data_IF_498307030741
#
_entry.id   IF_498307030741
#
_cell.length_a   1.000
_cell.length_b   1.000
_cell.length_c   1.000
_cell.angle_alpha   90.00
_cell.angle_beta   90.00
_cell.angle_gamma   90.00
#
_symmetry.space_group_name_H-M   'P 1'
#
loop_
_entity.id
_entity.type
_entity.pdbx_description
1 polymer ?
#
# COMPACT_ATOMS: atom_id res chain seq x y z
N UNK A 1 38.21 -4.98 -8.79
CA UNK A 1 37.56 -5.13 -7.17
C UNK A 1 35.87 -3.99 -6.67
N UNK A 2 35.83 -3.08 -6.68
CA UNK A 2 34.72 -2.54 -6.56
C UNK A 2 33.55 -3.04 -7.51
N UNK A 3 32.92 -3.46 -8.53
CA UNK A 3 32.16 -4.36 -9.47
C UNK A 3 31.57 -5.63 -8.81
N UNK A 4 33.01 -6.13 -8.91
CA UNK A 4 32.62 -7.61 -7.89
C UNK A 4 32.12 -7.47 -6.74
N UNK A 5 32.49 -6.32 -5.89
CA UNK A 5 32.03 -6.02 -4.34
C UNK A 5 30.63 -5.52 -4.67
N UNK A 6 30.16 -4.61 -5.87
CA UNK A 6 28.84 -4.42 -5.73
C UNK A 6 27.52 -5.61 -6.35
N UNK A 7 27.77 -6.36 -7.39
CA UNK A 7 27.45 -7.84 -7.46
C UNK A 7 27.69 -9.12 -6.34
N UNK A 8 28.58 -8.56 -5.16
CA UNK A 8 28.37 -9.85 -4.02
C UNK A 8 27.18 -8.86 -2.90
N UNK A 9 27.65 -7.56 -2.50
CA UNK A 9 26.20 -7.04 -2.22
C UNK A 9 24.86 -7.58 -2.65
N UNK A 10 24.72 -7.48 -4.05
CA UNK A 10 23.48 -7.62 -4.54
C UNK A 10 23.27 -8.72 -4.44
N UNK A 11 23.69 -10.06 -4.43
CA UNK A 11 23.42 -11.12 -4.34
C UNK A 11 23.35 -11.63 -2.74
N UNK A 12 24.29 -10.91 -2.15
CA UNK A 12 23.57 -11.09 -0.53
C UNK A 12 22.69 -10.18 0.27
N UNK A 13 22.40 -9.29 -0.77
CA UNK A 13 20.88 -8.67 -0.28
C UNK A 13 19.69 -9.43 -0.75
N UNK A 14 19.88 -10.42 -1.97
CA UNK A 14 18.57 -11.36 -2.14
C UNK A 14 19.02 -12.38 -1.03
N UNK A 15 19.68 -13.36 -0.66
CA UNK A 15 20.19 -14.42 -0.67
C UNK A 15 19.27 -14.22 1.24
N UNK A 16 19.70 -12.88 1.72
CA UNK A 16 19.51 -12.68 2.89
C UNK A 16 18.02 -12.20 2.98
N UNK A 17 17.43 -11.50 2.32
CA UNK A 17 16.03 -10.58 2.27
C UNK A 17 15.28 -12.02 1.40
N UNK A 18 15.30 -12.48 0.57
CA UNK A 18 14.83 -14.09 0.39
C UNK A 18 14.62 -15.26 1.24
N UNK A 19 15.65 -15.16 2.44
CA UNK A 19 15.94 -16.57 3.17
C UNK A 19 14.69 -17.35 2.93
N UNK A 20 13.40 -16.94 3.15
CA UNK A 20 12.10 -17.55 3.70
C UNK A 20 12.03 -18.52 2.63
N UNK A 21 11.98 -18.10 1.58
CA UNK A 21 12.09 -18.76 0.18
C UNK A 21 12.57 -20.06 0.11
N UNK A 22 14.30 -19.60 0.52
CA UNK A 22 15.61 -20.27 0.05
C UNK A 22 16.37 -19.58 -1.04
N UNK A 23 16.04 -18.45 -0.39
CA UNK A 23 17.87 -16.86 -1.34
C UNK A 23 16.98 -17.18 -2.60
N UNK A 24 18.31 -16.40 -3.21
CA UNK A 24 18.47 -16.60 -4.52
C UNK A 24 17.94 -17.66 -5.40
N UNK A 25 18.29 -18.77 -5.11
CA UNK A 25 17.89 -20.62 -5.44
C UNK A 25 15.95 -20.26 -5.42
N UNK A 26 15.68 -19.70 -4.03
CA UNK A 26 14.06 -19.56 -3.99
C UNK A 26 13.42 -18.42 -4.52
N UNK A 27 14.45 -17.57 -4.71
CA UNK A 27 13.71 -16.64 -5.74
C UNK A 27 13.67 -16.83 -7.47
N UNK A 28 14.63 -17.14 -7.96
CA UNK A 28 14.84 -18.18 -9.05
C UNK A 28 13.36 -19.02 -9.39
N UNK A 29 13.43 -20.19 -8.27
CA UNK A 29 12.58 -20.99 -8.52
C UNK A 29 10.96 -20.45 -8.56
N UNK A 30 10.97 -19.63 -7.51
CA UNK A 30 9.24 -18.37 -7.75
C UNK A 30 9.04 -17.65 -8.96
N UNK A 31 9.99 -17.17 -9.58
CA UNK A 31 9.76 -16.30 -10.57
C UNK A 31 9.61 -17.28 -11.82
N UNK A 32 10.34 -18.17 -11.66
CA UNK A 32 10.23 -19.90 -12.82
C UNK A 32 8.68 -19.88 -12.73
N UNK A 33 8.23 -20.62 -11.69
CA UNK A 33 6.87 -20.90 -11.33
C UNK A 33 6.01 -20.10 -11.83
N UNK A 34 5.91 -18.81 -11.46
CA UNK A 34 5.07 -18.11 -11.94
C UNK A 34 4.85 -17.63 -13.64
N UNK A 35 6.12 -17.83 -13.94
CA UNK A 35 6.32 -17.62 -15.38
C UNK A 35 5.77 -18.80 -16.15
N UNK A 36 5.84 -19.54 -16.00
CA UNK A 36 5.10 -21.02 -16.16
C UNK A 36 3.90 -21.02 -16.28
N UNK A 37 3.21 -20.49 -15.49
CA UNK A 37 1.63 -20.30 -14.97
C UNK A 37 0.96 -19.22 -16.26
N UNK A 38 1.80 -17.83 -16.43
CA UNK A 38 1.56 -17.09 -17.15
C UNK A 38 1.52 -17.43 -18.65
N UNK A 39 2.49 -18.58 -18.94
CA UNK A 39 2.79 -18.88 -20.40
C UNK A 39 1.54 -20.32 -20.64
N UNK A 40 0.93 -20.59 -19.47
CA UNK A 40 -0.31 -21.77 -20.00
C UNK A 40 -1.43 -21.07 -19.84
N UNK A 41 -1.87 -21.02 -20.81
CA UNK A 41 -3.60 -20.66 -21.66
C UNK A 41 -4.45 -21.12 -20.81
N UNK A 42 -4.31 -22.29 -19.92
CA UNK A 42 -5.33 -22.85 -19.08
C UNK A 42 -5.25 -22.23 -17.73
N UNK A 43 -5.01 -20.66 -17.78
CA UNK A 43 -4.95 -20.41 -16.35
C UNK A 43 -6.14 -20.32 -15.45
N UNK A 44 -7.02 -20.83 -15.86
CA UNK A 44 -8.09 -20.85 -14.63
C UNK A 44 -8.71 -21.58 -14.00
N UNK A 45 -6.91 -22.82 -13.90
CA UNK A 45 -7.01 -24.00 -13.02
C UNK A 45 -5.43 -23.52 -12.58
N UNK A 46 -4.73 -23.00 -11.66
CA UNK A 46 -4.56 -23.45 -10.31
C UNK A 46 -5.06 -24.59 -9.76
N UNK A 47 -4.66 -25.73 -9.48
CA UNK A 47 -4.87 -26.55 -8.36
C UNK A 47 -5.48 -25.79 -7.25
N UNK A 48 -6.28 -25.18 -6.42
CA UNK A 48 -6.79 -24.60 -5.68
C UNK A 48 -6.39 -25.38 -4.46
N UNK A 49 -5.79 -25.23 -3.62
CA UNK A 49 -5.50 -26.40 -2.33
C UNK A 49 -7.03 -26.18 -1.50
N UNK A 50 -7.34 -25.17 -2.17
CA UNK A 50 -8.77 -25.14 -1.02
C UNK A 50 -10.73 -25.94 -2.27
N UNK A 51 -11.12 -26.52 -1.43
CA UNK A 51 -11.80 -27.06 -2.46
C UNK A 51 -13.21 -26.63 -3.13
N UNK A 52 -13.53 -25.39 -2.21
CA UNK A 52 -14.37 -24.18 -2.86
C UNK A 52 -13.60 -23.11 -2.48
N UNK A 53 -13.77 -21.46 -3.25
CA UNK A 53 -13.19 -20.26 -2.71
C UNK A 53 -14.40 -19.66 -3.77
N UNK A 54 -14.85 -18.49 -3.01
CA UNK A 54 -16.13 -17.59 -3.90
C UNK A 54 -16.15 -16.43 -3.18
N UNK A 55 -16.15 -15.26 -3.46
CA UNK A 55 -15.88 -13.80 -3.19
C UNK A 55 -17.73 -12.85 -3.31
N UNK A 56 -17.35 -12.24 -2.31
CA UNK A 56 -18.46 -11.73 -2.23
C UNK A 56 -18.02 -10.08 -1.36
N UNK A 57 -19.36 -9.57 -2.51
CA UNK A 57 -19.08 -7.77 -1.84
C UNK A 57 -19.08 -7.66 -0.19
N UNK A 58 -18.00 -7.37 0.41
CA UNK A 58 -17.87 -7.14 1.78
C UNK A 58 -18.93 -6.30 2.27
N UNK A 59 -19.16 -6.81 3.42
CA UNK A 59 -20.52 -5.60 4.29
C UNK A 59 -19.45 -5.12 5.02
N UNK A 60 -19.99 -3.72 5.58
CA UNK A 60 -18.91 -2.93 6.06
C UNK A 60 -19.38 -1.66 6.68
N UNK A 61 -18.94 -0.73 7.46
CA UNK A 61 -19.67 0.25 8.41
C UNK A 61 -18.96 1.20 6.92
N UNK A 62 -20.56 2.06 6.33
CA UNK A 62 -20.36 3.70 5.99
C UNK A 62 -20.71 4.56 6.49
N UNK A 63 -19.87 4.94 6.81
CA UNK A 63 -19.16 6.89 7.49
C UNK A 63 -20.27 7.46 7.41
N UNK A 64 -20.78 7.54 5.97
CA UNK A 64 -22.10 8.59 5.87
C UNK A 64 -23.53 8.24 6.24
N UNK A 65 -23.68 7.13 6.17
CA UNK A 65 -24.64 6.63 6.52
C UNK A 65 -25.12 6.52 8.61
N UNK A 66 -24.19 6.19 9.16
CA UNK A 66 -24.31 6.35 10.50
C UNK A 66 -23.10 7.21 11.19
N UNK A 67 -23.42 8.56 10.64
CA UNK A 67 -22.82 9.93 11.37
C UNK A 67 -22.32 9.51 12.29
N UNK A 68 -23.01 9.18 13.78
CA UNK A 68 -22.87 9.06 14.85
C UNK A 68 -21.63 7.99 15.12
N UNK A 69 -21.76 7.13 14.84
CA UNK A 69 -20.78 5.90 14.81
C UNK A 69 -19.29 5.98 14.36
N UNK A 70 -19.58 6.77 13.09
CA UNK A 70 -18.44 6.90 12.65
C UNK A 70 -17.92 8.22 13.52
N UNK A 71 -18.28 9.28 14.04
CA UNK A 71 -17.64 10.26 15.01
C UNK A 71 -17.39 9.95 16.19
N UNK A 72 -18.25 8.84 16.84
CA UNK A 72 -17.51 8.17 17.91
C UNK A 72 -16.47 7.04 17.25
N UNK A 73 -16.44 6.20 16.75
CA UNK A 73 -14.61 5.63 15.75
C UNK A 73 -14.01 6.51 15.71
N UNK A 74 -13.77 7.69 15.14
CA UNK A 74 -12.98 8.67 14.96
C UNK A 74 -12.05 9.17 16.59
N UNK A 75 -13.33 9.69 17.77
CA UNK A 75 -12.75 10.09 18.74
C UNK A 75 -12.14 8.50 19.94
N UNK A 76 -12.55 7.53 19.53
CA UNK A 76 -11.50 6.39 19.84
C UNK A 76 -10.44 6.28 19.20
N UNK A 77 -9.90 6.42 17.63
CA UNK A 77 -8.97 6.35 17.13
C UNK A 77 -7.90 7.70 17.20
N UNK A 78 -8.45 9.46 18.01
CA UNK A 78 -7.44 9.90 18.33
C UNK A 78 -7.50 9.67 20.10
N UNK A 79 -8.23 9.55 20.54
CA UNK A 79 -7.80 8.90 22.26
C UNK A 79 -7.07 7.15 22.25
N UNK A 80 -7.02 6.65 20.93
CA UNK A 80 -5.80 5.27 21.01
C UNK A 80 -5.20 6.04 20.35
N UNK A 81 -4.29 7.26 19.66
CA UNK A 81 -3.19 8.14 18.98
C UNK A 81 -2.17 7.62 19.41
N UNK A 82 -2.18 7.63 21.29
CA UNK A 82 -0.69 7.29 22.25
C UNK A 82 0.19 6.00 21.72
N UNK A 83 -1.10 4.72 21.23
CA UNK A 83 -1.41 3.45 21.21
C UNK A 83 -0.67 2.90 19.93
N UNK A 84 -0.79 4.31 18.46
CA UNK A 84 -0.77 3.55 17.15
C UNK A 84 0.58 4.37 16.69
N UNK A 85 1.21 3.88 15.57
CA UNK A 85 2.51 4.03 14.97
C UNK A 85 1.74 4.28 13.49
N UNK A 86 2.91 4.71 12.85
CA UNK A 86 2.53 5.39 11.57
C UNK A 86 3.49 4.28 10.88
N UNK A 87 3.40 3.61 9.45
CA UNK A 87 4.54 3.11 8.23
C UNK A 87 4.18 3.46 7.12
N UNK A 88 4.76 4.16 6.36
CA UNK A 88 4.94 4.71 5.37
C UNK A 88 5.69 3.89 4.16
N UNK A 89 5.10 3.34 3.10
CA UNK A 89 6.09 3.02 1.77
C UNK A 89 6.02 3.60 0.82
N UNK A 90 7.58 4.67 1.23
CA UNK A 90 8.16 5.55 0.19
C UNK A 90 9.04 5.04 -0.55
N UNK A 91 8.97 3.75 -1.41
CA UNK A 91 10.21 3.44 -1.81
C UNK A 91 9.66 3.52 -3.57
N UNK A 92 9.01 4.52 -3.94
CA UNK A 92 8.73 5.12 -4.98
C UNK A 92 8.94 6.46 -5.80
N UNK A 93 9.72 6.46 -7.12
CA UNK A 93 10.19 7.23 -7.62
C UNK A 93 9.04 8.29 -8.29
N UNK A 94 9.19 9.48 -8.73
CA UNK A 94 8.31 10.26 -9.03
C UNK A 94 8.40 10.44 -10.89
N UNK A 95 9.06 9.52 -11.63
CA UNK A 95 8.66 9.69 -13.20
C UNK A 95 7.56 9.63 -13.50
N UNK A 96 6.34 9.36 -13.30
CA UNK A 96 5.06 9.51 -13.73
C UNK A 96 4.86 11.01 -13.56
N UNK A 97 5.38 11.58 -12.61
CA UNK A 97 4.95 13.09 -12.45
C UNK A 97 5.52 13.72 -13.20
N UNK A 98 7.05 13.10 -13.98
CA UNK A 98 8.04 14.30 -14.72
C UNK A 98 9.11 14.93 -13.36
N UNK A 99 8.75 14.25 -12.04
CA UNK A 99 9.82 15.01 -11.19
C UNK A 99 11.29 14.46 -11.13
N UNK A 100 11.96 15.43 -11.71
CA UNK A 100 13.74 15.51 -11.65
C UNK A 100 13.83 16.53 -11.03
N UNK A 101 15.38 16.37 -10.54
CA UNK A 101 16.06 16.98 -10.35
C UNK A 101 17.22 17.79 -11.78
N UNK A 102 16.89 18.92 -11.21
CA UNK A 102 17.11 20.55 -12.09
C UNK A 102 19.05 20.42 -12.55
N UNK A 103 19.82 19.52 -11.76
CA UNK A 103 21.15 19.43 -11.99
C UNK A 103 21.39 18.35 -12.46
N UNK A 104 21.10 17.39 -12.15
CA UNK A 104 21.49 16.00 -12.90
C UNK A 104 20.60 15.25 -13.61
N UNK A 105 19.68 15.62 -14.05
CA UNK A 105 18.34 15.19 -14.70
C UNK A 105 18.15 14.05 -14.21
N UNK A 106 18.11 13.20 -13.12
CA UNK A 106 17.83 12.13 -12.24
C UNK A 106 16.39 12.61 -12.05
N UNK A 107 15.44 11.09 -11.69
CA UNK A 107 14.29 11.44 -11.41
C UNK A 107 14.09 11.46 -9.83
N UNK A 108 13.65 12.19 -9.25
CA UNK A 108 13.70 12.07 -7.67
C UNK A 108 12.15 10.82 -6.91
N UNK A 109 12.59 11.23 -6.08
CA UNK A 109 11.23 10.37 -4.79
C UNK A 109 9.67 11.35 -5.23
N UNK A 110 8.48 10.62 -5.01
CA UNK A 110 7.99 11.31 -5.43
C UNK A 110 7.38 11.82 -4.06
N UNK A 111 7.46 11.59 -2.74
CA UNK A 111 7.93 12.36 -1.48
C UNK A 111 8.12 13.66 -1.76
N UNK A 112 9.04 14.07 -2.73
CA UNK A 112 9.33 15.64 -2.49
C UNK A 112 8.44 16.36 -3.56
N UNK A 113 7.70 15.53 -4.11
CA UNK A 113 6.66 16.70 -5.08
C UNK A 113 6.67 17.89 -4.43
N UNK A 114 6.60 19.00 -4.69
CA UNK A 114 5.88 20.63 -4.45
C UNK A 114 4.60 20.19 -4.27
N UNK A 115 3.81 20.97 -3.51
CA UNK A 115 2.47 20.72 -3.41
C UNK A 115 2.08 21.42 -2.47
N UNK A 116 1.70 22.94 -2.70
CA UNK A 116 1.20 23.79 -1.89
C UNK A 116 2.14 24.63 -0.98
N UNK A 117 3.56 24.48 -1.98
CA UNK A 117 4.47 25.02 -1.24
C UNK A 117 5.33 24.32 -0.21
N UNK A 118 5.07 23.01 -0.28
CA UNK A 118 5.86 22.12 0.81
C UNK A 118 5.83 20.83 -0.31
N UNK A 119 7.00 19.71 0.02
CA UNK A 119 6.65 18.39 -0.39
C UNK A 119 5.59 17.24 0.35
N UNK A 120 5.41 16.06 -0.51
CA UNK A 120 4.33 15.56 -0.21
C UNK A 120 4.44 15.17 1.34
N UNK A 121 6.35 14.65 1.68
CA UNK A 121 6.20 13.90 3.11
C UNK A 121 5.99 15.23 3.88
N UNK A 122 6.76 16.45 3.62
CA UNK A 122 6.19 17.17 4.90
C UNK A 122 4.12 17.55 4.86
N UNK A 123 3.23 16.99 3.76
CA UNK A 123 2.06 17.18 3.47
C UNK A 123 1.89 16.00 5.15
N UNK A 124 2.28 14.84 4.78
CA UNK A 124 2.15 13.84 5.36
C UNK A 124 2.37 14.30 7.02
N UNK A 125 3.59 14.67 7.25
CA UNK A 125 3.71 15.26 8.29
C UNK A 125 3.12 15.81 9.22
N UNK A 126 2.37 17.05 8.36
CA UNK A 126 1.97 17.97 9.13
C UNK A 126 0.12 17.31 9.42
N UNK A 127 -0.19 16.81 8.50
CA UNK A 127 -1.29 15.85 8.97
C UNK A 127 -1.38 15.13 10.23
N UNK A 128 -0.20 14.40 10.30
CA UNK A 128 -0.02 13.61 11.75
C UNK A 128 0.12 14.38 13.07
N UNK A 129 0.76 15.67 12.84
CA UNK A 129 1.28 16.75 13.81
C UNK A 129 -0.15 17.27 14.48
N UNK A 130 -1.45 17.53 13.00
CA UNK A 130 -2.69 18.19 13.21
C UNK A 130 -3.28 17.19 13.96
N UNK A 131 -3.26 15.79 13.59
CA UNK A 131 -4.24 15.26 14.74
C UNK A 131 -3.57 14.82 16.37
N UNK A 132 -2.11 15.00 16.11
CA UNK A 132 -1.77 15.13 17.63
C UNK A 132 -1.79 16.07 18.40
N UNK A 133 -2.03 17.14 17.62
CA UNK A 133 -2.49 18.47 18.72
C UNK A 133 -4.07 18.37 18.61
N UNK A 134 -5.18 17.79 17.82
CA UNK A 134 -6.61 17.44 18.34
C UNK A 134 -6.74 16.37 19.71
N UNK A 135 -5.47 15.38 19.71
CA UNK A 135 -5.78 14.60 20.82
C UNK A 135 -5.48 15.70 22.08
N UNK A 136 -3.91 16.12 22.27
CA UNK A 136 -4.09 17.44 22.95
C UNK A 136 -5.55 18.50 23.76
N UNK A 137 -5.81 18.79 22.29
CA UNK A 137 -6.81 19.67 22.84
C UNK A 137 -8.02 19.00 23.38
N UNK A 138 -8.07 17.28 23.53
CA UNK A 138 -9.68 16.84 23.70
C UNK A 138 -9.48 16.09 24.90
N UNK A 139 -7.94 15.64 25.38
CA UNK A 139 -7.52 15.17 26.59
C UNK A 139 -6.56 15.78 27.13
N UNK A 140 -5.94 16.97 26.94
CA UNK A 140 -4.70 17.79 27.84
C UNK A 140 -3.68 16.96 27.55
N UNK A 141 -3.16 15.69 26.95
CA UNK A 141 -2.05 15.38 26.75
C UNK A 141 -1.43 15.50 25.14
N UNK A 142 -0.09 15.49 25.40
CA UNK A 142 0.69 15.33 24.04
C UNK A 142 1.15 13.92 23.96
N UNK A 143 1.57 13.65 22.63
CA UNK A 143 1.42 12.53 22.38
C UNK A 143 2.84 12.76 21.24
N UNK A 144 4.27 12.20 20.89
CA UNK A 144 4.64 11.34 19.51
C UNK A 144 4.33 10.23 18.91
N UNK A 145 3.90 10.18 17.88
CA UNK A 145 3.04 9.03 17.07
C UNK A 145 4.92 9.08 16.16
N UNK A 146 5.54 7.81 16.71
CA UNK A 146 6.86 6.88 15.99
C UNK A 146 6.58 6.84 14.46
N UNK A 147 7.26 7.02 13.24
CA UNK A 147 6.87 7.14 12.08
C UNK A 147 8.23 6.15 11.50
N UNK A 148 7.81 5.21 11.21
CA UNK A 148 8.66 3.81 10.54
C UNK A 148 8.27 4.24 9.10
N UNK A 149 9.15 4.47 8.10
CA UNK A 149 9.20 4.56 6.94
C UNK A 149 10.27 3.24 5.95
N UNK A 150 9.79 2.56 4.66
CA UNK A 150 10.35 2.16 3.90
C UNK A 150 10.84 2.66 2.73
N UNK A 151 12.26 2.96 2.64
CA UNK A 151 12.64 3.35 1.46
C UNK A 151 13.18 2.78 0.25
N UNK A 152 13.89 3.07 -1.06
CA UNK A 152 14.08 1.95 -1.56
C UNK A 152 15.98 2.76 -2.09
N UNK A 153 16.57 1.98 -2.94
CA UNK A 153 18.09 2.30 -2.85
C UNK A 153 18.08 3.21 -4.37
N UNK A 154 16.45 2.79 -5.64
CA UNK A 154 15.98 3.26 -6.51
C UNK A 154 16.68 5.05 -6.62
N UNK A 155 17.28 5.42 -7.81
CA UNK A 155 17.67 7.01 -7.61
C UNK A 155 17.69 7.17 -6.81
N UNK A 156 18.35 6.91 -5.51
CA UNK A 156 18.90 7.51 -4.37
C UNK A 156 17.97 7.99 -3.56
N UNK A 157 16.73 7.19 -3.52
CA UNK A 157 15.47 7.19 -2.73
C UNK A 157 15.68 7.31 -1.07
N UNK A 158 16.30 6.56 -1.01
CA UNK A 158 16.65 6.52 0.65
C UNK A 158 17.27 7.39 1.42
N UNK A 159 18.66 8.32 0.69
CA UNK A 159 19.19 9.08 0.98
C UNK A 159 18.50 10.36 0.62
N UNK A 160 17.63 10.31 -0.66
CA UNK A 160 16.76 11.99 -0.61
C UNK A 160 15.72 12.39 0.56
N UNK A 161 15.19 11.09 1.12
CA UNK A 161 14.47 11.21 2.02
C UNK A 161 15.19 11.25 3.67
N UNK A 162 16.19 10.72 3.60
CA UNK A 162 17.01 11.19 4.84
C UNK A 162 17.47 12.98 4.25
N UNK A 163 17.88 13.34 3.92
CA UNK A 163 18.12 14.21 3.63
C UNK A 163 17.15 15.37 3.40
N UNK A 164 15.72 14.97 3.40
CA UNK A 164 14.84 15.68 3.80
C UNK A 164 14.54 15.84 4.97
N UNK A 165 14.74 14.56 5.91
CA UNK A 165 14.27 14.50 7.29
C UNK A 165 15.23 15.66 7.63
N UNK A 166 16.49 15.37 7.31
CA UNK A 166 17.38 16.11 8.76
C UNK A 166 17.89 17.53 8.11
N UNK A 167 17.32 18.07 7.24
CA UNK A 167 16.73 19.40 6.89
C UNK A 167 16.16 20.12 7.09
N UNK A 168 14.79 19.12 7.71
CA UNK A 168 13.70 19.96 8.19
C UNK A 168 14.13 19.04 9.59
N UNK A 169 15.18 19.16 10.40
CA UNK A 169 15.01 18.58 11.90
C UNK A 169 13.93 17.52 12.35
N UNK A 170 14.33 16.87 11.70
CA UNK A 170 12.86 15.51 11.90
C UNK A 170 11.39 15.81 11.93
N UNK A 171 11.13 16.90 11.44
CA UNK A 171 10.00 18.12 11.65
C UNK A 171 9.31 18.40 12.55
N UNK A 172 10.54 18.66 13.53
CA UNK A 172 10.46 18.75 15.02
C UNK A 172 9.96 17.86 16.12
N UNK A 173 10.39 16.60 15.40
CA UNK A 173 9.69 15.40 16.35
C UNK A 173 10.56 14.62 16.92
N UNK A 174 11.85 14.83 16.72
CA UNK A 174 13.08 14.34 17.05
C UNK A 174 13.86 13.11 16.15
N UNK A 175 14.62 13.15 16.22
CA UNK A 175 15.27 11.75 15.45
C UNK A 175 14.59 10.37 15.52
N UNK A 176 14.70 10.27 16.92
CA UNK A 176 14.57 8.97 17.51
C UNK A 176 13.30 8.27 17.73
N UNK A 177 12.05 8.95 17.08
CA UNK A 177 10.64 8.87 16.66
C UNK A 177 10.73 8.85 15.10
N UNK A 178 11.79 8.84 14.50
CA UNK A 178 11.75 7.77 13.27
C UNK A 178 12.80 6.69 12.87
N UNK A 179 12.33 5.64 11.96
CA UNK A 179 13.05 4.53 11.72
C UNK A 179 12.86 4.20 10.28
N UNK A 180 14.13 4.76 9.70
CA UNK A 180 14.04 4.57 7.98
C UNK A 180 14.52 3.41 7.50
N UNK A 181 13.73 2.15 6.79
CA UNK A 181 14.39 1.09 6.77
C UNK A 181 14.33 0.90 5.44
N UNK A 182 15.51 0.98 4.23
CA UNK A 182 15.47 0.70 3.04
C UNK A 182 15.36 -0.84 2.37
N UNK A 183 14.59 -1.21 1.50
CA UNK A 183 14.27 -2.06 0.62
C UNK A 183 15.20 -2.86 0.26
N UNK A 184 15.91 -4.01 -0.56
CA UNK A 184 16.71 -4.50 -1.69
C UNK A 184 16.18 -4.20 -2.62
N UNK A 185 16.81 -4.00 -3.82
CA UNK A 185 16.52 -4.15 -5.12
C UNK A 185 16.41 -6.17 -5.75
N UNK A 186 15.61 -6.11 -6.44
CA UNK A 186 14.98 -7.61 -6.84
C UNK A 186 15.71 -8.23 -8.30
N UNK A 187 16.30 -9.09 -8.68
CA UNK A 187 16.48 -8.76 -10.34
C UNK A 187 15.45 -9.38 -10.75
N UNK A 188 15.35 -8.24 -12.21
CA UNK A 188 14.57 -8.66 -13.11
C UNK A 188 15.00 -9.86 -14.57
N UNK A 189 13.78 -10.44 -14.41
CA UNK A 189 13.72 -11.58 -14.73
C UNK A 189 13.30 -11.70 -16.36
N UNK A 190 13.92 -11.97 -17.31
CA UNK A 190 13.43 -12.10 -18.73
C UNK A 190 11.92 -13.27 -18.79
N UNK A 191 11.33 -12.52 -19.71
CA UNK A 191 9.60 -13.46 -19.62
C UNK A 191 9.56 -14.75 -20.80
N UNK A 192 11.55 -14.83 -21.59
CA UNK A 192 11.06 -15.87 -22.66
C UNK A 192 11.68 -16.67 -22.08
N UNK A 193 13.01 -16.69 -21.62
CA UNK A 193 14.22 -17.93 -20.55
C UNK A 193 14.11 -18.42 -19.36
N UNK A 194 13.47 -16.85 -18.67
CA UNK A 194 13.66 -17.12 -16.69
C UNK A 194 15.44 -16.46 -16.87
N UNK A 195 16.20 -15.53 -17.51
CA UNK A 195 17.38 -15.66 -16.87
C UNK A 195 17.18 -14.11 -16.61
N UNK A 196 18.17 -13.99 -15.63
CA UNK A 196 18.57 -12.15 -15.14
C UNK A 196 18.79 -11.23 -16.16
N UNK A 197 17.98 -10.23 -16.33
CA UNK A 197 18.67 -9.54 -17.27
C UNK A 197 19.68 -8.75 -16.70
N UNK A 198 20.71 -8.51 -17.28
CA UNK A 198 22.14 -7.70 -16.96
C UNK A 198 22.38 -7.03 -17.75
N UNK A 199 22.88 -5.39 -17.00
CA UNK A 199 23.54 -4.27 -17.32
C UNK A 199 25.11 -4.06 -17.46
N UNK A 200 25.29 -2.93 -18.42
CA UNK A 200 26.58 -3.06 -18.75
C UNK A 200 27.73 -3.17 -17.73
N UNK A 201 27.48 -2.94 -16.79
CA UNK A 201 28.42 -3.25 -15.66
C UNK A 201 28.04 -4.57 -15.30
N UNK A 202 28.01 -5.58 -16.29
CA UNK A 202 27.70 -7.18 -15.09
C UNK A 202 26.87 -7.21 -14.25
N UNK A 203 26.23 -6.29 -13.86
CA UNK A 203 25.61 -6.03 -12.49
C UNK A 203 23.66 -6.51 -12.83
N UNK A 204 23.41 -7.32 -12.43
CA UNK A 204 21.58 -7.77 -12.39
C UNK A 204 21.05 -6.32 -12.46
N UNK A 205 20.04 -6.24 -13.63
CA UNK A 205 18.83 -4.94 -13.52
C UNK A 205 18.00 -5.35 -12.15
N UNK A 206 18.11 -4.50 -11.46
CA UNK A 206 17.28 -4.40 -10.41
C UNK A 206 15.99 -3.45 -10.25
N UNK A 207 14.92 -3.81 -9.55
CA UNK A 207 14.20 -3.45 -8.96
C UNK A 207 13.93 -3.45 -7.80
N UNK A 208 12.25 -2.57 -7.01
CA UNK A 208 11.89 -2.28 -6.39
C UNK A 208 11.15 -4.00 -5.97
N UNK A 209 10.99 -4.88 -5.67
CA UNK A 209 10.24 -6.07 -5.03
C UNK A 209 8.82 -5.99 -4.53
N UNK A 210 8.10 -4.60 -4.70
CA UNK A 210 6.43 -4.18 -3.88
C UNK A 210 6.59 -3.93 -2.60
N UNK A 211 5.68 -3.45 -2.51
CA UNK A 211 5.46 -2.97 -1.19
C UNK A 211 5.01 -3.75 -0.11
N UNK A 212 4.81 -4.56 -0.94
CA UNK A 212 4.45 -6.33 0.18
C UNK A 212 5.59 -6.65 1.09
N UNK A 213 6.79 -5.99 0.72
CA UNK A 213 8.27 -6.17 1.15
C UNK A 213 8.27 -5.89 2.66
N UNK A 214 7.41 -4.63 3.02
CA UNK A 214 7.34 -3.94 4.59
C UNK A 214 7.24 -4.53 5.70
N UNK A 215 6.67 -6.73 5.61
CA UNK A 215 6.16 -6.85 6.91
C UNK A 215 7.85 -7.46 7.32
N UNK A 216 8.15 -8.19 6.32
CA UNK A 216 9.00 -9.06 6.27
C UNK A 216 10.46 -8.30 7.03
N UNK A 217 10.51 -7.24 6.11
CA UNK A 217 11.29 -6.15 6.24
C UNK A 217 11.64 -4.99 7.61
N UNK A 218 10.19 -4.99 8.03
CA UNK A 218 9.92 -4.32 9.67
C UNK A 218 10.46 -5.33 10.32
N UNK A 219 10.41 -6.43 10.17
CA UNK A 219 10.65 -7.37 11.24
C UNK A 219 12.63 -7.53 11.15
N UNK A 220 12.99 -7.89 10.23
CA UNK A 220 14.57 -8.19 9.81
C UNK A 220 15.24 -6.92 10.51
N UNK A 221 14.35 -5.76 10.50
CA UNK A 221 15.21 -4.35 10.78
C UNK A 221 14.30 -4.12 12.15
N UNK A 222 14.12 -4.86 13.00
CA UNK A 222 13.66 -4.57 14.19
C UNK A 222 12.61 -3.29 14.43
N UNK A 223 11.91 -3.23 13.13
CA UNK A 223 10.87 -1.81 13.35
C UNK A 223 9.58 -2.39 14.62
N UNK A 224 9.05 -3.08 14.39
CA UNK A 224 8.03 -3.87 15.58
C UNK A 224 8.51 -3.44 16.80
N UNK A 225 10.36 -4.04 16.94
CA UNK A 225 10.37 -3.99 18.25
C UNK A 225 10.44 -2.41 18.85
N UNK A 226 11.06 -1.88 18.15
CA UNK A 226 11.39 -0.47 18.11
C UNK A 226 9.78 0.20 18.06
N UNK A 227 8.46 -0.20 17.60
CA UNK A 227 7.49 0.83 17.98
C UNK A 227 6.90 0.48 19.21
N UNK A 228 6.98 -1.28 19.65
CA UNK A 228 6.58 -1.33 21.06
C UNK A 228 7.28 -0.98 22.07
N UNK A 229 8.65 -0.32 21.84
CA UNK A 229 9.68 0.31 22.96
C UNK A 229 8.67 1.63 22.95
N UNK A 230 8.10 2.29 22.21
CA UNK A 230 7.54 3.36 22.19
C UNK A 230 5.80 3.14 22.70
N UNK A 231 5.52 2.06 22.78
CA UNK A 231 4.32 1.46 23.62
C UNK A 231 2.99 1.31 22.49
N UNK A 232 3.73 0.96 21.17
CA UNK A 232 2.37 1.06 20.34
C UNK A 232 1.80 -0.48 20.35
N UNK A 233 0.76 -0.49 19.66
CA UNK A 233 -0.23 -1.87 19.58
C UNK A 233 -0.44 -1.87 18.29
N UNK A 234 -1.06 -0.65 17.36
CA UNK A 234 -1.55 -0.48 16.01
C UNK A 234 -0.74 0.56 15.51
N UNK A 235 -0.84 0.49 13.90
CA UNK A 235 -0.27 1.27 13.26
C UNK A 235 -1.42 1.59 11.76
N UNK A 236 -1.53 2.75 11.42
CA UNK A 236 -1.73 3.36 10.05
C UNK A 236 -0.44 3.03 8.86
N UNK A 237 -1.38 2.68 8.18
CA UNK A 237 -0.15 2.24 6.92
C UNK A 237 -1.20 3.06 5.78
N UNK A 238 -0.38 4.18 5.15
CA UNK A 238 -0.76 4.41 3.74
C UNK A 238 0.59 5.05 2.66
N UNK A 239 -0.10 5.37 1.48
CA UNK A 239 1.09 5.87 0.64
C UNK A 239 1.06 7.25 0.80
N UNK A 240 2.21 7.55 0.33
CA UNK A 240 2.39 9.15 0.26
C UNK A 240 1.68 10.12 -0.75
N UNK A 241 1.30 9.26 -1.75
CA UNK A 241 0.74 10.20 -2.51
C UNK A 241 -0.74 10.66 -2.57
N UNK A 242 -1.57 9.73 -1.75
CA UNK A 242 -2.73 10.07 -1.47
C UNK A 242 -2.89 10.93 -0.64
N UNK A 243 -2.78 12.34 -0.85
CA UNK A 243 -2.86 13.52 0.03
C UNK A 243 -4.60 14.00 0.52
N UNK A 244 -5.53 12.96 0.42
CA UNK A 244 -6.77 13.08 1.00
C UNK A 244 -7.20 12.52 2.27
N UNK A 245 -6.16 11.58 1.88
CA UNK A 245 -6.37 10.20 3.10
C UNK A 245 -6.62 10.75 4.74
N UNK A 246 -6.74 11.76 5.21
CA UNK A 246 -6.43 12.08 6.64
C UNK A 246 -6.78 13.67 6.63
N UNK A 247 -7.77 13.93 5.69
CA UNK A 247 -8.13 15.16 5.73
C UNK A 247 -9.74 15.39 6.34
N UNK A 248 -10.29 14.27 6.77
CA UNK A 248 -11.24 13.56 7.22
C UNK A 248 -11.89 12.77 8.72
N UNK A 249 -12.47 12.52 8.93
CA UNK A 249 -12.90 11.75 10.03
C UNK A 249 -12.37 10.02 9.69
N UNK A 250 -11.78 9.58 8.30
CA UNK A 250 -11.97 8.49 8.13
C UNK A 250 -11.00 7.30 8.20
N UNK A 251 -9.71 8.17 8.33
CA UNK A 251 -8.34 7.39 9.20
C UNK A 251 -8.33 7.24 10.58
N UNK A 252 -8.80 8.23 11.37
CA UNK A 252 -9.23 8.00 12.55
C UNK A 252 -10.03 6.75 12.91
N UNK A 253 -11.78 7.05 12.69
CA UNK A 253 -12.40 5.60 12.34
C UNK A 253 -12.25 4.45 12.17
N UNK A 254 -10.84 4.42 11.22
CA UNK A 254 -10.37 3.19 10.81
C UNK A 254 -9.54 2.50 11.89
N UNK A 255 -8.65 3.43 12.02
CA UNK A 255 -7.35 3.27 13.57
C UNK A 255 -8.49 2.97 14.77
N UNK A 256 -9.47 3.87 15.13
CA UNK A 256 -10.43 3.44 16.18
C UNK A 256 -10.93 2.55 16.38
N UNK A 257 -11.83 2.12 14.95
CA UNK A 257 -12.02 0.78 15.17
C UNK A 257 -11.36 -0.57 15.38
N UNK A 258 -9.79 -0.62 14.98
CA UNK A 258 -9.32 -1.31 14.77
C UNK A 258 -8.74 -1.48 16.18
N UNK A 259 -8.28 -0.60 16.91
CA UNK A 259 -7.58 -0.84 18.64
C UNK A 259 -9.05 -1.27 19.37
N UNK A 260 -10.16 -0.70 19.39
CA UNK A 260 -11.43 -0.70 20.32
C UNK A 260 -11.76 -2.12 19.90
N UNK A 261 -11.59 -3.02 19.20
CA UNK A 261 -12.32 -4.16 18.62
C UNK A 261 -11.38 -5.15 18.71
N UNK A 262 -10.14 -5.06 19.06
CA UNK A 262 -8.94 -5.38 18.50
C UNK A 262 -8.88 -6.22 17.45
N UNK A 263 -9.60 -5.67 16.34
CA UNK A 263 -9.16 -6.27 14.87
C UNK A 263 -7.83 -6.14 14.63
N UNK A 264 -7.05 -7.41 13.50
CA UNK A 264 -5.80 -7.35 13.03
C UNK A 264 -5.73 -6.34 11.79
N UNK A 265 -6.70 -6.35 10.97
CA UNK A 265 -6.26 -5.12 9.54
C UNK A 265 -7.50 -4.58 9.32
N UNK A 266 -7.18 -3.47 9.29
CA UNK A 266 -9.10 -2.30 8.68
C UNK A 266 -8.71 -2.11 7.38
N UNK A 267 -9.37 -1.68 6.34
CA UNK A 267 -9.48 -0.96 4.83
C UNK A 267 -10.62 -0.26 5.08
N UNK A 268 -9.84 0.86 4.87
CA UNK A 268 -10.69 2.20 4.06
C UNK A 268 -10.89 1.78 2.85
N UNK A 269 -11.83 2.21 2.15
CA UNK A 269 -12.47 1.84 0.92
C UNK A 269 -13.12 2.68 0.24
N UNK A 270 -13.86 2.84 -0.87
CA UNK A 270 -14.51 4.21 -1.32
C UNK A 270 -15.04 3.26 -2.67
N UNK A 271 -16.24 3.60 -3.56
CA UNK A 271 -16.65 3.43 -4.73
C UNK A 271 -15.57 3.22 -5.92
N UNK A 272 -15.80 2.18 -6.79
CA UNK A 272 -14.62 2.18 -7.62
C UNK A 272 -15.03 2.56 -8.63
N UNK A 273 -14.17 3.57 -9.55
CA UNK A 273 -14.65 4.26 -10.74
C UNK A 273 -14.46 2.78 -11.92
N UNK A 274 -15.39 3.01 -12.86
CA UNK A 274 -15.34 2.14 -14.18
C UNK A 274 -13.77 2.48 -14.99
N UNK A 275 -12.86 1.55 -15.10
CA UNK A 275 -11.68 1.75 -15.69
C UNK A 275 -10.23 2.28 -14.50
N UNK A 276 -10.81 2.14 -13.43
CA UNK A 276 -9.79 2.38 -12.36
C UNK A 276 -8.75 1.40 -12.41
N UNK A 277 -7.41 1.76 -12.80
CA UNK A 277 -6.32 0.90 -11.63
C UNK A 277 -5.91 -0.23 -10.78
N UNK A 278 -6.94 0.60 -9.98
CA UNK A 278 -6.90 -0.03 -8.29
C UNK A 278 -7.68 -1.62 -8.55
N UNK A 279 -6.32 -2.55 -6.82
CA UNK A 279 -7.74 -3.72 -6.60
C UNK A 279 -8.94 -3.41 -5.93
N UNK A 280 -9.59 -4.34 -6.11
CA UNK A 280 -10.90 -4.48 -5.11
C UNK A 280 -10.64 -5.14 -3.55
N UNK A 281 -11.66 -5.08 -2.70
CA UNK A 281 -11.26 -5.50 -1.77
C UNK A 281 -12.71 -6.31 -1.77
N UNK A 282 -12.35 -7.81 -1.05
CA UNK A 282 -13.97 -9.10 -1.40
C UNK A 282 -13.50 -9.35 0.42
N UNK A 283 -14.32 -10.16 0.37
CA UNK A 283 -15.16 -11.13 1.50
C UNK A 283 -15.05 -12.42 1.00
N UNK A 284 -13.64 -12.91 1.14
CA UNK A 284 -14.10 -14.13 0.34
C UNK A 284 -14.24 -15.47 1.85
N UNK A 285 -14.51 -16.19 0.85
CA UNK A 285 -15.45 -17.81 1.46
C UNK A 285 -14.56 -18.80 1.17
N UNK A 286 -13.97 -19.31 1.49
CA UNK A 286 -13.05 -20.57 1.61
C UNK A 286 -13.38 -22.09 2.29
N UNK A 287 -13.47 -22.99 1.14
CA UNK A 287 -13.41 -24.38 2.52
C UNK A 287 -12.16 -24.74 2.17
N UNK A 288 -11.28 -25.30 2.67
CA UNK A 288 -10.27 -26.89 3.15
C UNK A 288 -10.17 -27.83 2.89
N UNK A 289 -8.97 -28.24 2.38
CA UNK A 289 -9.22 -29.48 2.15
C UNK A 289 -9.24 -29.97 3.28
N UNK A 290 -9.62 -29.81 4.73
CA UNK A 290 -10.35 -30.87 5.91
C UNK A 290 -11.37 -30.78 6.14
N UNK A 291 -12.42 -29.45 5.12
CA UNK A 291 -13.62 -29.08 5.01
C UNK A 291 -13.92 -28.05 5.80
N UNK A 292 -12.56 -27.67 6.62
CA UNK A 292 -13.10 -26.16 7.33
C UNK A 292 -13.80 -25.29 6.70
N UNK A 293 -13.98 -23.98 7.06
CA UNK A 293 -14.56 -22.94 5.91
C UNK A 293 -14.02 -21.96 6.62
N UNK A 294 -13.67 -20.89 6.05
CA UNK A 294 -12.44 -19.67 6.18
C UNK A 294 -12.71 -18.47 5.44
N UNK A 295 -13.01 -17.48 6.32
CA UNK A 295 -13.78 -16.22 6.00
C UNK A 295 -12.69 -14.33 6.40
N UNK A 296 -12.24 -14.03 5.40
CA UNK A 296 -11.58 -13.11 5.77
C UNK A 296 -11.72 -11.81 4.44
N UNK A 297 -11.28 -10.81 4.74
CA UNK A 297 -11.68 -9.59 4.14
C UNK A 297 -10.07 -9.17 3.33
N UNK A 298 -9.99 -9.60 1.98
CA UNK A 298 -8.68 -9.59 1.32
C UNK A 298 -9.04 -8.65 0.01
N UNK A 299 -7.77 -8.63 -0.43
CA UNK A 299 -7.38 -7.24 -1.72
C UNK A 299 -7.22 -8.96 -2.90
N UNK A 300 -7.96 -8.43 -3.85
CA UNK A 300 -7.38 -8.77 -5.06
C UNK A 300 -6.97 -7.53 -6.23
N UNK A 301 -5.80 -7.26 -6.55
CA UNK A 301 -4.97 -6.64 -7.42
C UNK A 301 -5.87 -6.90 -9.23
N UNK A 302 -5.50 -5.30 -9.23
CA UNK A 302 -6.49 -5.04 -10.61
C UNK A 302 -6.11 -5.87 -11.88
N UNK A 303 -4.39 -6.61 -12.07
CA UNK A 303 -3.89 -7.32 -12.78
C UNK A 303 -4.40 -8.78 -12.49
N UNK A 304 -4.98 -9.26 -11.62
CA UNK A 304 -5.37 -10.65 -11.37
C UNK A 304 -7.17 -10.29 -11.73
N UNK A 305 -7.36 -9.58 -12.01
CA UNK A 305 -9.05 -9.50 -12.20
C UNK A 305 -9.88 -10.50 -12.98
N UNK A 306 -9.04 -10.91 -14.22
CA UNK A 306 -9.02 -12.05 -15.51
C UNK A 306 -9.52 -13.37 -14.91
N UNK A 307 -8.39 -13.51 -14.15
CA UNK A 307 -7.79 -14.43 -12.80
C UNK A 307 -8.87 -15.12 -12.00
N UNK A 308 -9.29 -14.12 -11.45
CA UNK A 308 -10.97 -14.71 -10.61
C UNK A 308 -11.54 -13.64 -11.06
N UNK A 309 -12.15 -13.52 -12.51
CA UNK A 309 -13.54 -13.15 -12.90
C UNK A 309 -14.54 -12.42 -12.48
N UNK A 310 -13.41 -11.07 -11.77
CA UNK A 310 -14.03 -9.64 -11.17
C UNK A 310 -14.50 -9.05 -12.44
N UNK A 311 -15.58 -8.83 -13.03
CA UNK A 311 -15.79 -7.73 -13.74
C UNK A 311 -15.82 -6.43 -13.50
N UNK A 312 -15.97 -5.27 -14.60
CA UNK A 312 -15.28 -4.09 -14.16
C UNK A 312 -17.14 -3.59 -14.43
N UNK A 313 -16.96 -2.43 -13.16
CA UNK A 313 -18.43 -2.03 -13.19
C UNK A 313 -19.23 -1.41 -14.46
N UNK A 314 -20.41 -2.31 -14.76
CA UNK A 314 -20.89 -1.51 -16.07
C UNK A 314 -21.97 -0.61 -15.46
N UNK A 315 -21.83 0.48 -16.08
CA UNK A 315 -23.36 1.65 -15.82
C UNK A 315 -23.87 0.98 -16.92
N UNK A 316 -24.44 0.79 -16.40
CA UNK A 316 -26.05 -0.18 -16.93
C UNK A 316 -27.51 0.24 -16.33
N UNK A 317 -28.18 1.00 -16.86
CA UNK A 317 -29.80 1.64 -16.53
C UNK A 317 -30.29 0.58 -15.21
N UNK A 318 -30.16 1.28 -14.19
CA UNK A 318 -31.19 1.24 -13.16
C UNK A 318 -30.84 -0.27 -12.48
N UNK A 319 -30.30 -1.27 -12.70
CA UNK A 319 -29.82 -2.30 -11.72
C UNK A 319 -28.35 -1.82 -11.42
N UNK A 320 -28.09 -1.64 -10.09
CA UNK A 320 -26.65 -1.78 -9.41
C UNK A 320 -26.04 -3.31 -9.17
N UNK A 321 -25.82 -3.50 -10.26
CA UNK A 321 -24.71 -4.87 -9.62
C UNK A 321 -23.65 -4.32 -8.79
N UNK A 322 -23.96 -5.42 -8.11
CA UNK A 322 -23.16 -5.24 -6.53
C UNK A 322 -21.74 -4.71 -6.79
N UNK A 323 -20.78 -4.14 -6.83
CA UNK A 323 -19.65 -3.64 -7.31
C UNK A 323 -18.56 -3.88 -6.21
N UNK A 324 -17.46 -4.98 -6.35
CA UNK A 324 -16.58 -5.43 -5.50
C UNK A 324 -16.14 -3.49 -4.99
N UNK A 325 -15.79 -3.01 -3.81
CA UNK A 325 -15.20 -1.41 -3.53
C UNK A 325 -13.49 -1.74 -4.08
N UNK A 326 -13.56 -0.20 -4.26
CA UNK A 326 -11.93 -0.37 -4.32
C UNK A 326 -11.04 0.03 -3.34
N UNK A 327 -9.82 -1.23 -3.44
CA UNK A 327 -9.05 -0.78 -2.47
C UNK A 327 -7.88 0.85 -2.54
N UNK A 328 -8.26 1.23 -1.59
CA UNK A 328 -6.99 2.63 -1.23
C UNK A 328 -5.92 2.58 -0.55
N UNK A 329 -5.29 1.29 -0.47
CA UNK A 329 -4.02 1.02 0.39
C UNK A 329 -4.14 2.34 1.62
N UNK A 330 -5.27 2.40 2.39
CA UNK A 330 -5.02 3.16 3.69
C UNK A 330 -5.60 1.84 4.79
N UNK A 331 -4.67 1.18 4.98
CA UNK A 331 -5.03 0.34 6.06
C UNK A 331 -5.14 0.31 7.92
N UNK A 332 -5.19 0.10 8.58
CA UNK A 332 -5.24 -0.29 9.73
C UNK A 332 -4.55 -1.30 9.97
N UNK A 333 -3.75 -1.67 11.03
CA UNK A 333 -2.75 -3.05 11.47
C UNK A 333 -2.61 -3.25 13.15
N UNK A 334 -2.92 -4.48 13.40
CA UNK A 334 -2.25 -4.60 14.70
C UNK A 334 -0.77 -5.22 14.29
N UNK A 335 0.22 -4.28 15.21
CA UNK A 335 1.61 -4.89 15.13
C UNK A 335 1.73 -6.29 15.14
N UNK A 336 1.07 -6.77 16.56
CA UNK A 336 1.57 -8.30 17.05
C UNK A 336 1.33 -8.77 15.64
N UNK A 337 -0.10 -8.68 15.20
CA UNK A 337 -0.53 -9.78 14.15
C UNK A 337 0.52 -9.55 13.11
N UNK A 338 0.83 -8.34 12.28
CA UNK A 338 1.97 -8.20 11.82
C UNK A 338 3.27 -8.75 12.04
N UNK A 339 3.42 -8.69 13.03
CA UNK A 339 5.48 -9.23 13.28
C UNK A 339 5.07 -10.41 13.17
N UNK A 340 4.15 -11.49 13.80
CA UNK A 340 3.96 -13.22 13.49
C UNK A 340 3.70 -13.03 11.88
N UNK A 341 3.35 -12.53 11.24
CA UNK A 341 3.73 -12.91 9.53
C UNK A 341 4.67 -12.71 9.26
N UNK A 342 5.57 -11.19 9.47
CA UNK A 342 6.34 -11.10 9.36
C UNK A 342 7.75 -11.91 9.75
N UNK A 343 7.47 -12.08 10.58
CA UNK A 343 8.63 -13.53 11.10
C UNK A 343 8.64 -14.55 10.76
N UNK A 344 7.52 -15.37 9.99
CA UNK A 344 7.43 -16.22 9.07
C UNK A 344 8.67 -16.83 7.90
N UNK A 345 9.29 -18.06 8.31
CA UNK A 345 10.17 -18.30 7.69
C UNK A 345 9.78 -18.90 5.93
N UNK A 346 8.79 -18.41 5.97
CA UNK A 346 7.76 -19.35 4.74
C UNK A 346 7.33 -17.92 3.75
N UNK A 347 6.90 -18.37 2.58
CA UNK A 347 6.59 -17.30 1.71
C UNK A 347 5.29 -16.03 2.02
N UNK A 348 4.41 -16.78 3.28
CA UNK A 348 3.19 -16.05 3.74
C UNK A 348 3.74 -14.33 4.55
N UNK A 349 5.43 -14.25 4.71
CA UNK A 349 6.06 -12.69 5.00
C UNK A 349 6.32 -12.24 3.75
N UNK A 350 6.19 -12.59 2.64
CA UNK A 350 5.62 -11.70 1.77
C UNK A 350 4.53 -11.66 0.74
N UNK A 351 3.39 -10.65 1.45
CA UNK A 351 2.23 -11.42 0.80
C UNK A 351 1.97 -10.88 -0.54
N UNK A 352 0.86 -11.58 -1.71
CA UNK A 352 0.53 -11.04 -2.58
C UNK A 352 1.73 -11.71 -3.92
N UNK A 353 2.89 -11.94 -3.47
CA UNK A 353 3.70 -12.37 -4.68
C UNK A 353 3.11 -12.96 -6.02
N UNK A 354 3.41 -12.06 -6.55
CA UNK A 354 3.31 -11.58 -8.44
C UNK A 354 4.64 -11.70 -9.28
N UNK A 355 4.12 -11.81 -10.63
CA UNK A 355 4.91 -11.46 -11.68
C UNK A 355 4.65 -10.67 -13.01
N UNK A 356 4.04 -9.71 -12.60
CA UNK A 356 3.70 -8.46 -14.16
C UNK A 356 4.86 -8.18 -15.08
N UNK A 357 4.20 -9.01 -15.90
CA UNK A 357 5.14 -9.04 -17.25
C UNK A 357 4.65 -8.36 -18.96
N UNK A 358 3.66 -7.31 -18.33
CA UNK A 358 3.03 -6.60 -18.92
C UNK A 358 3.77 -5.29 -19.95
N UNK A 359 4.76 -4.83 -18.77
CA UNK A 359 5.92 -3.68 -19.50
C UNK A 359 6.82 -4.03 -19.37
N UNK A 360 7.55 -3.90 -20.84
CA UNK A 360 9.13 -3.96 -21.29
C UNK A 360 9.93 -2.95 -20.30
N UNK A 361 11.28 -4.21 -20.10
CA UNK A 361 12.22 -3.10 -19.41
C UNK A 361 12.78 -2.55 -19.90
N UNK A 362 13.26 -1.40 -20.40
CA UNK A 362 14.54 -0.63 -20.76
C UNK A 362 15.47 -1.09 -19.75
N UNK A 363 16.89 -1.37 -20.35
CA UNK A 363 17.85 -1.67 -19.48
C UNK A 363 19.35 -1.29 -20.63
N UNK A 364 20.74 -0.93 -20.58
CA UNK A 364 22.09 -0.90 -21.38
C UNK A 364 22.31 -2.41 -20.73
N UNK A 365 22.62 -3.57 -22.08
CA UNK A 365 22.99 -4.13 -22.22
C UNK A 365 24.59 -4.36 -21.82
N UNK A 366 25.63 -5.19 -21.62
CA UNK A 366 27.04 -5.29 -21.77
C UNK A 366 27.79 -4.73 -22.86
N UNK A 367 26.79 -4.35 -23.98
CA UNK A 367 27.83 -3.78 -24.88
C UNK A 367 27.71 -2.38 -24.96
N UNK A 368 26.82 -1.74 -24.29
CA UNK A 368 26.64 -0.63 -24.24
C UNK A 368 25.10 0.04 -25.05
N UNK A 369 24.81 -0.49 -25.04
CA UNK A 369 23.05 -1.03 -26.31
C UNK A 369 22.03 -0.78 -25.18
N UNK A 370 21.38 0.44 -25.13
CA UNK A 370 19.60 0.62 -25.01
C UNK A 370 19.00 -0.67 -25.78
N UNK A 371 18.50 -1.34 -24.64
CA UNK A 371 18.08 -2.53 -24.78
C UNK A 371 16.33 -2.73 -24.22
N UNK A 372 15.37 -3.19 -24.93
CA UNK A 372 14.10 -3.56 -24.11
C UNK A 372 13.86 -4.76 -24.56
N UNK A 373 13.58 -5.34 -23.67
CA UNK A 373 12.57 -6.80 -23.00
C UNK A 373 11.94 -6.66 -22.51
N UNK A 374 10.88 -7.80 -22.85
CA UNK A 374 9.71 -8.42 -22.28
C UNK A 374 10.16 -9.02 -20.71
N UNK A 375 9.76 -8.90 -19.52
CA UNK A 375 10.63 -9.29 -18.33
C UNK A 375 10.03 -8.79 -17.11
N UNK A 376 10.24 -8.87 -15.93
CA UNK A 376 9.22 -8.84 -14.98
C UNK A 376 10.13 -9.14 -13.50
N UNK A 377 9.87 -8.89 -12.11
CA UNK A 377 10.13 -8.84 -11.36
C UNK A 377 9.20 -9.98 -10.21
N UNK A 378 9.88 -10.10 -9.11
CA UNK A 378 8.94 -10.97 -7.87
C UNK A 378 8.29 -9.44 -7.55
N UNK A 379 6.55 -8.92 -7.83
CA UNK A 379 6.39 -8.37 -6.70
C UNK A 379 5.61 -8.49 -5.80
N UNK A 380 5.26 -8.03 -4.45
CA UNK A 380 4.50 -8.25 -3.57
C UNK A 380 3.97 -7.06 -3.13
N UNK A 381 2.71 -7.06 -2.31
CA UNK A 381 1.80 -6.12 -1.70
C UNK A 381 0.98 -5.96 -0.72
N UNK A 382 1.46 -5.41 -0.12
CA UNK A 382 1.22 -4.82 1.48
C UNK A 382 0.01 -5.37 2.14
N UNK A 383 -1.29 -5.21 1.19
CA UNK A 383 -2.35 -4.85 1.52
C UNK A 383 -2.92 -6.45 1.43
N UNK A 384 -2.53 -7.38 1.22
CA UNK A 384 -2.74 -8.94 1.31
C UNK A 384 -1.99 -9.70 2.28
N UNK A 385 -1.32 -9.08 3.25
CA UNK A 385 -1.16 -9.61 4.32
C UNK A 385 -2.20 -10.07 5.11
N UNK A 386 -3.38 -9.84 4.55
CA UNK A 386 -4.96 -10.26 4.88
C UNK A 386 -5.23 -11.47 4.44
N UNK A 387 -4.44 -12.09 3.69
CA UNK A 387 -4.75 -13.65 3.62
C UNK A 387 -4.07 -14.22 4.82
N UNK A 388 -3.12 -13.71 5.45
CA UNK A 388 -3.08 -14.65 6.92
C UNK A 388 -3.80 -14.29 7.77
N UNK A 389 -4.63 -13.57 8.00
CA UNK A 389 -5.76 -13.15 8.93
C UNK A 389 -7.58 -13.54 8.92
N UNK A 390 -7.51 -14.84 8.17
CA UNK A 390 -8.61 -15.74 8.14
C UNK A 390 -9.28 -16.16 9.33
N UNK A 391 -10.71 -16.06 9.36
CA UNK A 391 -11.10 -16.86 10.79
C UNK A 391 -11.71 -18.09 9.98
N UNK A 392 -11.59 -19.26 10.79
CA UNK A 392 -11.89 -20.30 10.86
C UNK A 392 -12.56 -20.94 11.07
N UNK A 393 -13.74 -21.59 10.69
CA UNK A 393 -15.30 -22.41 11.23
C UNK A 393 -15.29 -23.95 10.95
N UNK A 394 -16.06 -24.56 12.08
CA UNK A 394 -16.69 -26.03 11.45
C UNK A 394 -17.58 -26.04 9.91
N UNK A 395 -18.18 -25.38 10.28
CA UNK A 395 -19.51 -24.82 9.25
C UNK A 395 -19.48 -23.22 8.28
N UNK A 396 -20.22 -23.80 7.26
CA UNK A 396 -20.79 -22.44 6.43
C UNK A 396 -21.40 -21.15 7.02
N UNK A 397 -20.67 -20.06 7.21
CA UNK A 397 -21.90 -19.11 8.12
C UNK A 397 -22.59 -18.07 6.85
N UNK A 398 -23.48 -18.04 7.36
CA UNK A 398 -23.91 -16.93 6.89
C UNK A 398 -24.48 -16.06 7.05
N UNK A 399 -25.08 -14.76 6.22
CA UNK A 399 -24.55 -13.40 6.14
C UNK A 399 -24.40 -13.12 7.76
N UNK A 400 -23.27 -11.99 7.67
CA UNK A 400 -23.37 -10.78 9.28
C UNK A 400 -22.26 -11.54 9.60
N UNK A 401 -21.24 -12.36 9.15
CA UNK A 401 -20.01 -13.10 9.64
C UNK A 401 -18.66 -11.69 9.53
N UNK A 402 -19.18 -10.66 9.51
CA UNK A 402 -18.48 -9.76 8.91
C UNK A 402 -17.67 -9.18 10.44
N UNK A 403 -18.81 -9.00 11.46
CA UNK A 403 -18.41 -8.36 12.61
C UNK A 403 -17.88 -9.11 13.08
N UNK A 404 -17.64 -10.66 13.48
CA UNK A 404 -16.81 -11.00 14.15
C UNK A 404 -15.32 -11.53 13.63
N UNK A 405 -15.21 -11.11 12.47
CA UNK A 405 -13.69 -11.56 11.58
C UNK A 405 -12.30 -10.12 12.19
N UNK A 406 -11.22 -11.48 12.02
CA UNK A 406 -10.33 -10.05 12.29
C UNK A 406 -10.00 -8.97 11.69
N UNK A 407 -10.56 -9.18 10.27
CA UNK A 407 -10.17 -8.23 9.42
C UNK A 407 -11.52 -7.30 9.03
N UNK A 408 -11.23 -6.47 8.75
CA UNK A 408 -12.57 -5.55 8.65
C UNK A 408 -12.79 -4.25 7.82
N UNK A 409 -13.80 -3.73 7.17
CA UNK A 409 -13.49 -2.46 6.00
C UNK A 409 -14.58 -1.38 6.91
N UNK A 410 -14.28 -0.37 6.23
CA UNK A 410 -14.78 0.94 6.36
C UNK A 410 -15.23 1.33 4.79
N UNK A 411 -16.16 2.20 4.72
CA UNK A 411 -16.68 2.72 3.54
C UNK A 411 -16.79 4.60 3.56
N UNK A 412 -16.61 5.37 2.56
CA UNK A 412 -16.21 6.75 2.87
C UNK A 412 -17.02 7.28 0.84
N UNK A 413 -17.24 8.19 1.06
CA UNK A 413 -16.78 8.93 -0.25
C UNK A 413 -15.19 8.88 -0.99
N UNK A 414 -15.42 8.63 -2.14
CA UNK A 414 -14.10 8.77 -3.29
C UNK A 414 -13.09 9.98 -2.87
N UNK A 415 -13.90 11.05 -3.14
CA UNK A 415 -12.91 12.21 -3.13
C UNK A 415 -12.34 12.14 -1.27
N UNK A 416 -13.05 11.79 0.26
CA UNK A 416 -12.43 11.80 0.80
C UNK A 416 -11.65 10.88 1.16
N UNK A 417 -11.78 9.45 1.11
CA UNK A 417 -10.88 8.42 1.06
C UNK A 417 -9.73 8.27 0.05
N UNK A 418 -9.78 8.32 -1.34
CA UNK A 418 -8.41 8.46 -2.47
C UNK A 418 -8.70 9.13 -3.21
N UNK A 419 -7.36 10.38 -3.20
CA UNK A 419 -7.11 11.11 -3.90
C UNK A 419 -5.71 11.07 -4.25
N UNK A 420 -5.03 10.63 -5.54
CA UNK A 420 -3.65 10.90 -5.25
C UNK A 420 -2.76 12.02 -6.21
N UNK A 421 -1.72 12.11 -6.24
CA UNK A 421 -0.76 12.87 -6.67
C UNK A 421 0.01 12.08 -7.57
N UNK A 422 0.12 11.31 -8.41
CA UNK A 422 0.81 10.07 -9.16
C UNK A 422 0.87 10.17 -10.55
N UNK A 423 0.51 11.01 -11.44
CA UNK A 423 0.78 11.26 -12.42
C UNK A 423 0.58 12.91 -13.19
N UNK A 424 1.79 13.17 -14.34
CA UNK A 424 1.79 14.81 -14.31
C UNK A 424 -0.04 14.53 -15.22
N UNK A 425 -0.29 15.87 -15.29
CA UNK A 425 -0.74 16.24 -16.28
C UNK A 425 -0.33 16.23 -17.70
N UNK A 426 -1.11 15.75 -18.52
CA UNK A 426 -0.77 16.10 -19.97
C UNK A 426 -1.47 17.00 -21.04
N UNK A 427 -1.15 17.76 -22.33
CA UNK A 427 -1.61 19.17 -22.28
C UNK A 427 -2.85 18.64 -23.06
N UNK A 428 -3.09 17.42 -23.56
CA UNK A 428 -4.26 16.59 -24.09
C UNK A 428 -5.18 16.12 -23.87
N UNK A 429 -4.97 15.55 -22.02
CA UNK A 429 -5.34 14.97 -21.23
C UNK A 429 -6.87 15.76 -20.76
N UNK A 430 -7.64 15.62 -21.01
CA UNK A 430 -9.38 16.20 -20.26
C UNK A 430 -9.24 15.35 -18.78
N UNK A 431 -9.03 14.50 -18.35
CA UNK A 431 -8.76 14.08 -16.83
C UNK A 431 -8.06 14.96 -15.90
N UNK A 432 -8.42 14.90 -14.73
CA UNK A 432 -7.54 15.34 -13.75
C UNK A 432 -7.47 14.18 -12.40
N UNK A 433 -8.11 13.02 -13.27
CA UNK A 433 -7.88 12.02 -12.30
C UNK A 433 -6.26 11.68 -11.47
N UNK A 434 -6.07 11.39 -10.81
CA UNK A 434 -4.49 11.05 -10.29
C UNK A 434 -3.57 12.10 -10.32
N UNK A 435 -4.25 13.30 -11.13
CA UNK A 435 -2.49 14.74 -10.70
C UNK A 435 -2.58 15.27 -10.03
N UNK A 436 -1.48 15.93 -9.66
CA UNK A 436 -1.25 17.11 -8.27
C UNK A 436 -2.78 18.31 -8.46
N UNK A 437 -3.12 18.70 -9.82
CA UNK A 437 -4.19 19.47 -10.01
C UNK A 437 -5.72 18.95 -9.47
N UNK A 438 -6.05 17.79 -9.73
CA UNK A 438 -7.09 16.76 -9.34
C UNK A 438 -7.20 16.88 -8.03
N UNK A 439 -5.98 15.93 -7.35
CA UNK A 439 -6.05 15.78 -6.16
C UNK A 439 -6.13 17.53 -4.93
N UNK A 440 -5.77 18.19 -5.83
CA UNK A 440 -5.97 19.61 -4.65
C UNK A 440 -7.56 19.69 -4.70
N UNK A 441 -7.81 20.03 -6.15
CA UNK A 441 -9.79 19.99 -6.48
C UNK A 441 -10.28 19.62 -5.28
N UNK A 442 -9.93 18.10 -5.11
CA UNK A 442 -10.41 17.53 -4.33
C UNK A 442 -10.16 17.74 -2.72
N UNK A 443 -9.20 17.97 -3.01
CA UNK A 443 -8.90 19.04 -1.27
C UNK A 443 -10.32 20.39 -0.92
N UNK A 444 -9.86 21.26 -2.11
CA UNK A 444 -10.73 22.45 -1.89
C UNK A 444 -12.55 21.56 -2.15
N UNK A 445 -12.62 20.57 -2.39
CA UNK A 445 -14.08 20.45 -2.44
C UNK A 445 -14.74 19.97 -0.85
N UNK A 446 -13.17 19.18 -0.18
CA UNK A 446 -13.84 18.43 0.96
C UNK A 446 -14.05 19.83 2.26
N UNK A 447 -12.77 20.87 2.06
CA UNK A 447 -12.46 22.14 2.70
C UNK A 447 -13.97 23.00 2.64
N UNK A 448 -14.93 22.98 1.41
CA UNK A 448 -15.98 23.36 0.96
C UNK A 448 -17.07 22.47 1.86
N UNK A 449 -17.00 21.50 1.84
CA UNK A 449 -18.11 20.60 2.51
C UNK A 449 -18.26 20.87 4.25
N UNK A 450 -16.32 21.09 4.21
CA UNK A 450 -16.48 21.52 5.80
C UNK A 450 -17.28 22.78 6.63
N UNK A 451 -16.75 23.60 5.31
CA UNK A 451 -16.71 25.43 5.89
C UNK A 451 -18.30 25.01 5.50
N UNK A 452 -19.20 24.80 4.69
CA UNK A 452 -20.81 24.81 4.64
C UNK A 452 -21.84 24.32 5.83
N UNK A 453 -20.53 23.40 6.24
CA UNK A 453 -21.60 22.77 7.45
C UNK A 453 -21.64 23.57 9.19
N UNK A 454 -20.49 24.43 8.73
CA UNK A 454 -19.90 25.33 9.41
C UNK A 454 -20.64 26.91 9.56
N UNK A 455 -21.60 26.95 8.27
CA UNK A 455 -22.64 28.32 7.79
C UNK A 455 -21.30 28.88 7.29
N UNK A 456 -20.51 28.69 6.93
CA UNK A 456 -19.43 29.78 6.11
C UNK A 456 -19.69 29.57 4.81
N UNK A 457 -20.09 30.86 4.45
CA UNK A 457 -20.19 30.75 2.50
C UNK A 457 -18.93 30.85 1.80
N UNK A 458 -19.07 29.87 1.02
CA UNK A 458 -17.63 29.49 0.17
C UNK A 458 -18.43 29.57 -1.55
N UNK A 459 -18.05 30.55 -1.92
CA UNK A 459 -18.32 30.58 -3.43
C UNK A 459 -18.10 29.10 -4.34
N UNK A 460 -19.10 28.55 -4.59
CA UNK A 460 -18.92 27.33 -5.59
C UNK A 460 -17.56 27.49 -6.82
N UNK A 461 -16.54 26.48 -6.45
CA UNK A 461 -15.34 26.38 -7.47
C UNK A 461 -16.30 25.52 -9.00
N UNK A 462 -15.58 26.27 -9.91
CA UNK A 462 -16.32 25.68 -11.18
C UNK A 462 -15.93 24.00 -11.22
N UNK A 463 -17.58 23.41 -11.50
CA UNK A 463 -17.97 21.76 -11.67
C UNK A 463 -17.13 21.65 -12.96
N UNK A 464 -16.47 20.39 -12.90
CA UNK A 464 -15.58 19.51 -13.84
C UNK A 464 -16.56 19.31 -15.09
#
# INVERSE_FOLDING_TARGET
ELLLGRLLKFLGDIEEFYDCVGGIIGYQIMALELLSVSKSKDSKHRHSKDKFVDFHVPTGLNLLEDTEYASQAALWGIEGLPELGEIYPIGGAGDRLGLMDSDTGESLPAALLPYCGRSLLEGLMRDLQAREFLHFKIFGKQCITPVAVMTSSVKNNHEHIVAICERLEWFGRGRENFRLFEQPLVPVVNAEDGKWLISESLLPVGKPGGHGAIWKLACDRGVFEWLYRHGRKGATVRQVSNVVAATDLTLMALAGIGLRHNKKLGFASCERRPGATEGVNVLIEKQNLDGLWEYGITCIEYTEFEKYGISEPTATNGSLQASYPANTNILYVDLQAAQEVGSRKNASCLPGIVLNLKKAVSYVDHLGFECSAAGGRLECTMQNIADNFMNTYSYRCSKGIESELDTFIVYNERKKVTSSAKRKLKSEDRSLHQTPEGSLLDIMRNAHDLLSSCSIEVPEGERQ
#
